data_IF_987046938089
#
_entry.id   IF_987046938089
#
_cell.length_a   1.000
_cell.length_b   1.000
_cell.length_c   1.000
_cell.angle_alpha   90.00
_cell.angle_beta   90.00
_cell.angle_gamma   90.00
#
_symmetry.space_group_name_H-M   'P 1'
#
loop_
_entity.id
_entity.type
_entity.pdbx_description
1 polymer ?
#
# COMPACT_ATOMS: atom_id res chain seq x y z
N UNK A 1 7.70 21.41 -1.40
CA UNK A 1 8.32 20.84 -1.34
C UNK A 1 7.78 19.07 -1.74
N UNK A 2 8.53 18.14 -2.04
CA UNK A 2 8.03 16.72 -3.16
C UNK A 2 7.07 16.51 -2.23
N UNK A 3 6.14 15.58 -2.78
CA UNK A 3 4.96 14.72 -2.22
C UNK A 3 5.72 13.52 -2.19
N UNK A 4 5.02 12.25 -1.81
CA UNK A 4 5.76 11.23 -1.25
C UNK A 4 4.59 10.56 -1.91
N UNK A 5 4.95 9.27 -2.21
CA UNK A 5 4.07 8.48 -2.87
C UNK A 5 4.54 7.04 -2.24
N UNK A 6 3.58 6.24 -1.47
CA UNK A 6 3.80 4.72 -1.01
C UNK A 6 3.02 3.81 -2.09
N UNK A 7 3.70 2.98 -2.41
CA UNK A 7 3.67 2.08 -3.66
C UNK A 7 3.60 0.85 -2.79
N UNK A 8 2.84 -0.29 -2.61
CA UNK A 8 2.17 -1.89 -2.03
C UNK A 8 2.15 -2.41 -3.07
N UNK A 9 2.81 -3.58 -3.37
CA UNK A 9 2.80 -4.10 -4.75
C UNK A 9 2.22 -5.93 -4.01
N UNK A 10 1.63 -6.33 -3.43
CA UNK A 10 1.05 -7.56 -3.07
C UNK A 10 1.00 -8.33 -4.54
N UNK A 11 2.10 -9.03 -4.09
CA UNK A 11 2.65 -10.62 -5.10
C UNK A 11 1.42 -11.42 -4.79
N UNK A 12 1.94 -11.89 -3.64
CA UNK A 12 0.07 -13.23 -3.43
C UNK A 12 -0.74 -12.38 -1.96
N UNK A 13 -1.68 -12.83 -2.31
CA UNK A 13 -2.55 -12.82 -1.29
C UNK A 13 -3.05 -14.48 -0.49
N UNK A 14 -2.21 -14.85 0.44
CA UNK A 14 -2.37 -15.84 1.34
C UNK A 14 -4.22 -16.06 1.81
N UNK A 15 -4.06 -15.37 3.27
CA UNK A 15 -5.55 -14.64 3.62
C UNK A 15 -6.17 -13.60 3.44
N UNK A 16 -7.03 -13.95 2.17
CA UNK A 16 -7.95 -12.86 1.89
C UNK A 16 -8.65 -12.08 3.16
N UNK A 17 -9.04 -12.58 3.86
CA UNK A 17 -9.53 -12.38 5.39
C UNK A 17 -9.02 -11.45 6.13
N UNK A 18 -7.69 -12.04 6.03
CA UNK A 18 -6.68 -11.02 6.95
C UNK A 18 -6.64 -9.43 6.57
N UNK A 19 -6.40 -9.91 5.06
CA UNK A 19 -6.52 -8.97 4.19
C UNK A 19 -7.63 -7.80 3.76
N UNK A 20 -8.79 -8.15 4.14
CA UNK A 20 -10.26 -7.19 4.20
C UNK A 20 -10.07 -6.41 5.45
N UNK A 21 -9.61 -6.90 6.74
CA UNK A 21 -10.02 -6.72 7.89
C UNK A 21 -8.64 -5.62 7.88
N UNK A 22 -7.33 -6.13 7.25
CA UNK A 22 -6.17 -5.00 7.34
C UNK A 22 -6.83 -3.36 6.94
N UNK A 23 -7.48 -4.26 5.59
CA UNK A 23 -7.53 -2.74 4.80
C UNK A 23 -8.54 -1.48 5.27
N UNK A 24 -10.00 -2.53 6.52
CA UNK A 24 -11.00 -1.54 7.08
C UNK A 24 -9.99 -0.99 8.25
N UNK A 25 -9.02 -1.59 8.75
CA UNK A 25 -8.21 -0.63 10.07
C UNK A 25 -7.46 0.43 9.42
N UNK A 26 -6.78 -0.19 8.12
CA UNK A 26 -5.37 0.94 8.10
C UNK A 26 -6.08 1.90 7.25
N UNK A 27 -7.26 2.08 6.70
CA UNK A 27 -7.70 3.60 6.26
C UNK A 27 -8.37 4.40 6.81
N UNK A 28 -8.63 3.87 7.86
CA UNK A 28 -8.74 5.09 9.12
C UNK A 28 -7.28 5.69 9.31
N UNK A 29 -6.64 5.06 9.92
CA UNK A 29 -4.82 5.42 9.99
C UNK A 29 -4.28 6.41 9.16
N UNK A 30 -4.25 5.79 7.33
CA UNK A 30 -3.53 6.50 6.82
C UNK A 30 -4.60 8.28 6.17
N UNK A 31 -6.22 7.85 6.03
CA UNK A 31 -6.74 9.01 6.49
C UNK A 31 -6.48 10.47 7.24
N UNK A 32 -6.67 9.66 8.18
CA UNK A 32 -6.18 10.46 9.64
C UNK A 32 -4.57 11.76 9.35
N UNK A 33 -3.30 10.14 8.50
CA UNK A 33 -2.20 11.44 8.05
C UNK A 33 -2.64 11.95 6.85
N UNK A 34 -3.46 11.84 6.10
CA UNK A 34 -3.25 12.83 5.15
C UNK A 34 -3.17 11.81 3.47
N UNK A 35 -3.48 10.76 3.58
CA UNK A 35 -2.96 9.61 2.73
C UNK A 35 -4.36 10.12 2.00
N UNK A 36 -4.07 10.49 0.27
CA UNK A 36 -4.77 9.82 -0.94
C UNK A 36 -4.83 8.94 -1.51
N UNK A 37 -5.48 8.32 -2.10
CA UNK A 37 -5.41 7.29 -2.87
C UNK A 37 -5.85 7.18 -4.28
N UNK A 38 -4.43 6.95 -4.55
CA UNK A 38 -4.50 7.39 -6.34
C UNK A 38 -4.56 6.24 -7.33
N UNK A 39 -4.55 5.50 -6.93
CA UNK A 39 -4.76 3.83 -7.64
C UNK A 39 -4.85 2.46 -6.76
N UNK A 40 -5.89 1.96 -6.59
CA UNK A 40 -5.74 0.60 -5.26
C UNK A 40 -6.66 0.04 -6.05
N UNK A 41 -6.11 -1.65 -6.05
CA UNK A 41 -7.28 -2.77 -6.25
C UNK A 41 -6.42 -3.64 -6.72
N UNK A 42 -7.20 -4.56 -7.23
CA UNK A 42 -6.46 -5.91 -8.29
C UNK A 42 -7.41 -6.21 -9.79
N UNK A 43 -7.44 -5.01 -9.79
CA UNK A 43 -7.72 -4.87 -11.64
C UNK A 43 -6.63 -4.68 -12.14
N UNK A 44 -5.36 -5.64 -12.45
CA UNK A 44 -4.08 -5.02 -12.73
C UNK A 44 -3.84 -5.37 -14.65
N UNK A 45 -3.37 -5.16 -15.39
CA UNK A 45 -3.50 -5.32 -16.77
C UNK A 45 -1.93 -4.99 -17.19
N UNK A 46 -1.86 -6.00 -17.69
CA UNK A 46 -0.18 -6.16 -18.22
C UNK A 46 -0.21 -5.15 -19.25
N UNK A 47 1.38 -4.15 -19.03
CA UNK A 47 1.81 -3.87 -20.46
C UNK A 47 2.02 -4.73 -21.32
N UNK A 48 1.84 -4.68 -22.97
CA UNK A 48 2.55 -5.78 -23.61
C UNK A 48 3.95 -6.21 -24.45
N UNK A 49 4.00 -7.36 -23.46
CA UNK A 49 5.77 -7.91 -23.80
C UNK A 49 6.11 -7.32 -22.22
N UNK A 50 5.21 -7.04 -21.36
CA UNK A 50 6.28 -6.54 -20.19
C UNK A 50 6.58 -8.20 -19.66
N UNK A 51 7.75 -7.66 -18.89
CA UNK A 51 8.60 -8.80 -18.07
C UNK A 51 7.97 -9.11 -16.50
N UNK A 52 7.57 -10.03 -16.18
CA UNK A 52 7.62 -10.62 -14.96
C UNK A 52 6.08 -11.15 -14.56
N UNK A 53 5.55 -11.39 -13.69
CA UNK A 53 4.09 -11.86 -13.21
C UNK A 53 3.53 -10.92 -12.48
N UNK A 54 2.17 -10.39 -13.14
CA UNK A 54 1.43 -9.28 -12.34
C UNK A 54 1.41 -9.72 -10.94
N UNK A 55 1.80 -8.58 -10.10
CA UNK A 55 0.99 -8.86 -8.84
C UNK A 55 -0.45 -9.11 -9.02
N UNK A 56 -0.88 -9.77 -7.57
CA UNK A 56 -2.44 -9.88 -7.22
C UNK A 56 -3.11 -8.49 -6.91
N UNK A 57 -2.41 -7.30 -6.43
CA UNK A 57 -3.02 -6.17 -5.35
C UNK A 57 -1.79 -5.35 -5.72
N UNK A 58 -2.43 -3.93 -6.20
CA UNK A 58 -1.39 -2.83 -5.73
C UNK A 58 -1.87 -1.44 -5.66
N UNK A 59 -1.38 -0.53 -4.59
CA UNK A 59 -1.60 0.33 -4.36
C UNK A 59 -0.69 1.45 -4.23
N UNK A 60 -1.48 2.55 -4.86
CA UNK A 60 -0.32 4.43 -4.71
C UNK A 60 -1.28 4.81 -3.83
N UNK A 61 -0.32 5.52 -2.52
CA UNK A 61 -0.97 6.58 -2.10
C UNK A 61 -0.35 7.49 -2.46
N UNK A 62 -0.95 9.11 -1.95
CA UNK A 62 -0.15 9.81 -1.95
C UNK A 62 0.14 10.78 -0.45
N UNK A 63 1.20 11.45 -0.14
CA UNK A 63 1.12 11.65 1.27
C UNK A 63 1.90 13.37 0.91
N UNK A 64 1.57 14.35 1.47
CA UNK A 64 2.07 15.63 1.48
C UNK A 64 3.94 15.20 1.59
N UNK A 65 4.40 14.57 2.34
CA UNK A 65 5.84 14.31 2.36
C UNK A 65 6.31 13.20 2.85
N UNK A 66 7.71 12.79 2.41
CA UNK A 66 7.88 11.66 3.15
C UNK A 66 8.03 11.66 5.02
N UNK A 67 8.08 12.31 5.39
CA UNK A 67 7.41 12.45 7.16
C UNK A 67 6.42 12.10 7.23
N UNK A 68 5.23 12.64 6.83
CA UNK A 68 3.83 12.44 6.71
C UNK A 68 3.40 11.08 6.34
N UNK A 69 4.34 10.33 5.32
CA UNK A 69 4.51 9.02 5.36
C UNK A 69 4.63 7.98 6.31
N UNK A 70 6.08 8.49 6.68
CA UNK A 70 6.57 7.85 7.84
C UNK A 70 5.91 7.63 9.17
N UNK A 71 5.25 8.86 9.35
CA UNK A 71 4.27 8.75 10.72
C UNK A 71 3.22 8.03 10.13
N UNK A 72 2.59 7.88 9.44
CA UNK A 72 1.41 7.08 9.07
C UNK A 72 1.54 5.78 9.44
N UNK A 73 2.75 4.83 8.56
CA UNK A 73 2.58 3.98 8.97
C UNK A 73 3.21 3.11 10.34
N UNK A 74 4.72 4.80 10.88
CA UNK A 74 4.01 4.22 12.45
C UNK A 74 3.17 3.59 13.25
N UNK A 75 2.06 4.99 12.85
CA UNK A 75 0.83 4.48 14.30
C UNK A 75 -0.19 3.25 13.52
N UNK A 76 -0.07 3.02 12.07
CA UNK A 76 -0.48 1.46 11.12
C UNK A 76 0.32 0.47 12.44
N UNK A 77 1.07 0.54 12.58
CA UNK A 77 2.16 -0.69 13.14
C UNK A 77 1.43 -2.11 13.54
N UNK A 78 0.70 -1.76 14.62
CA UNK A 78 -0.21 -2.47 15.13
C UNK A 78 -0.84 -3.42 13.54
N UNK A 79 -1.67 -2.74 13.02
CA UNK A 79 -2.71 -3.11 11.87
C UNK A 79 -1.59 -3.78 10.97
N UNK A 80 -0.13 -3.49 11.00
CA UNK A 80 0.89 -3.80 9.81
C UNK A 80 1.11 -5.29 10.09
N UNK A 81 1.40 -5.68 11.39
CA UNK A 81 1.68 -7.22 12.40
C UNK A 81 0.29 -7.85 12.14
N UNK A 82 -0.97 -7.92 12.14
CA UNK A 82 -1.99 -8.18 12.11
C UNK A 82 -1.94 -9.06 10.41
N UNK A 83 -1.88 -8.18 9.97
CA UNK A 83 -1.40 -8.72 8.62
C UNK A 83 -0.18 -9.89 8.16
N UNK A 84 0.71 -9.73 8.86
CA UNK A 84 1.48 -10.26 8.90
C UNK A 84 1.19 -12.22 9.01
N UNK A 85 2.12 -12.48 7.62
CA UNK A 85 1.88 -13.68 7.49
C UNK A 85 0.07 -13.99 6.03
N UNK A 86 -0.52 -12.88 5.91
CA UNK A 86 -1.67 -13.03 5.26
C UNK A 86 -1.24 -12.57 3.66
N UNK A 87 -0.04 -12.14 3.51
CA UNK A 87 0.34 -11.62 2.19
C UNK A 87 1.79 -11.83 1.97
N UNK A 88 2.07 -11.67 0.48
CA UNK A 88 3.60 -11.58 0.14
C UNK A 88 3.55 -10.31 -0.61
N UNK A 89 4.34 -9.20 0.34
CA UNK A 89 4.26 -7.84 -0.24
C UNK A 89 5.40 -6.80 -0.38
N UNK A 90 5.57 -6.25 -1.12
CA UNK A 90 6.75 -5.35 -1.12
C UNK A 90 6.08 -4.01 -1.19
N UNK A 91 6.72 -3.07 -0.37
CA UNK A 91 5.86 -1.73 0.24
C UNK A 91 7.13 -0.67 0.36
N UNK A 92 7.30 0.48 -0.35
CA UNK A 92 8.20 1.41 0.22
C UNK A 92 7.50 3.06 -0.41
N UNK A 93 8.27 3.92 -0.08
CA UNK A 93 8.27 5.24 -0.66
C UNK A 93 8.73 5.88 -1.26
N UNK A 94 8.39 6.30 -2.09
CA UNK A 94 9.37 7.19 -2.89
C UNK A 94 8.97 8.71 -3.30
N UNK A 95 9.91 9.67 -3.02
CA UNK A 95 9.75 11.10 -3.23
C UNK A 95 9.16 11.56 -4.66
N UNK A 96 8.18 12.08 -4.97
CA UNK A 96 7.71 12.94 -5.82
C UNK A 96 9.01 13.83 -6.74
N UNK A 97 8.56 14.50 -7.78
CA UNK A 97 9.19 15.57 -8.52
C UNK A 97 9.10 16.75 -7.89
#
# INVERSE_FOLDING_TARGET
MAKAYVVAVYSKIIDPEKLKNYLQDSRCVMGAHGAKALAIGSNISNISKLEGIPPERAVIMEFEDVEAAQKAFQSNQANEEKLEGGVDRVMFVVEGV
#
